data_IF_205857959281
#
_entry.id   IF_205857959281
#
_cell.length_a   1.000
_cell.length_b   1.000
_cell.length_c   1.000
_cell.angle_alpha   90.00
_cell.angle_beta   90.00
_cell.angle_gamma   90.00
#
_symmetry.space_group_name_H-M   'P 1'
#
loop_
_entity.id
_entity.type
_entity.pdbx_description
1 polymer ?
#
# COMPACT_ATOMS: atom_id res chain seq x y z
N UNK A 1 1.75 26.48 44.70
CA UNK A 1 1.38 25.92 43.59
C UNK A 1 2.86 26.23 42.83
N UNK A 2 4.24 25.02 42.69
CA UNK A 2 4.68 24.86 41.77
C UNK A 2 4.96 24.50 40.42
N UNK A 3 4.54 26.03 39.19
CA UNK A 3 5.11 25.13 37.93
C UNK A 3 6.06 25.19 37.46
N UNK A 4 6.99 23.96 38.11
CA UNK A 4 8.64 24.12 37.56
C UNK A 4 9.11 23.56 36.36
N UNK A 5 8.11 23.36 35.39
CA UNK A 5 8.53 22.02 34.22
C UNK A 5 7.65 22.77 32.98
N UNK A 6 7.27 23.96 32.90
CA UNK A 6 6.67 24.09 31.77
C UNK A 6 6.66 23.38 30.39
N UNK A 7 7.97 23.70 30.10
CA UNK A 7 8.78 22.92 28.60
C UNK A 7 7.98 21.31 28.87
N UNK A 8 8.40 20.63 29.75
CA UNK A 8 8.09 19.58 30.10
C UNK A 8 6.86 18.99 29.70
N UNK A 9 5.97 19.73 30.65
CA UNK A 9 4.86 19.20 30.12
C UNK A 9 3.90 20.18 28.22
N UNK A 10 4.81 20.24 28.05
CA UNK A 10 4.62 20.64 26.40
C UNK A 10 5.26 19.63 25.88
N UNK A 11 6.04 19.19 26.25
CA UNK A 11 7.07 17.95 25.28
C UNK A 11 5.74 16.80 25.53
N UNK A 12 5.48 16.24 26.62
CA UNK A 12 4.60 15.09 26.95
C UNK A 12 3.52 15.08 26.28
N UNK A 13 2.93 16.47 26.08
CA UNK A 13 1.98 16.86 25.62
C UNK A 13 1.88 16.86 23.79
N UNK A 14 3.51 17.17 23.21
CA UNK A 14 3.06 16.80 22.16
C UNK A 14 4.06 15.70 21.68
N UNK A 15 4.20 14.62 22.30
CA UNK A 15 4.43 13.33 21.85
C UNK A 15 2.87 12.37 22.44
N UNK A 16 2.31 12.77 23.28
CA UNK A 16 0.96 12.57 23.19
C UNK A 16 0.09 12.42 21.88
N UNK A 17 0.29 14.00 21.54
CA UNK A 17 -0.45 14.20 20.24
C UNK A 17 -0.26 13.34 18.72
N UNK A 18 1.73 12.89 18.91
CA UNK A 18 2.20 12.77 17.81
C UNK A 18 1.63 11.04 17.99
N UNK A 19 1.46 10.13 19.25
CA UNK A 19 1.05 9.33 19.60
C UNK A 19 -0.93 9.02 19.07
N UNK A 20 -1.48 9.91 19.32
CA UNK A 20 -2.98 9.46 18.80
C UNK A 20 -2.91 9.84 17.27
N UNK A 21 -2.15 10.86 16.53
CA UNK A 21 -2.36 11.04 15.34
C UNK A 21 -1.83 10.13 14.48
N UNK A 22 -0.64 9.06 15.32
CA UNK A 22 -0.09 7.71 14.94
C UNK A 22 -1.32 6.82 14.70
N UNK A 23 -1.69 6.38 15.87
CA UNK A 23 -3.03 5.52 16.19
C UNK A 23 -4.27 5.32 15.44
N UNK A 24 -4.11 6.86 14.68
CA UNK A 24 -5.95 6.79 13.72
C UNK A 24 -5.00 6.31 12.60
N UNK A 25 -4.33 6.66 11.81
CA UNK A 25 -3.62 6.75 10.32
C UNK A 25 -3.48 4.77 10.18
N UNK A 26 -3.72 3.55 10.55
CA UNK A 26 -3.35 2.43 10.51
C UNK A 26 -4.61 1.58 10.76
N UNK A 27 -6.10 2.45 10.61
CA UNK A 27 -7.25 1.13 10.60
C UNK A 27 -7.47 0.47 9.34
N UNK A 28 -6.99 1.47 8.50
CA UNK A 28 -7.43 0.78 7.43
C UNK A 28 -6.69 -0.71 6.88
N UNK A 29 -5.39 -0.68 7.00
CA UNK A 29 -4.68 -1.88 6.32
C UNK A 29 -4.98 -2.95 6.95
N UNK A 30 -5.24 -2.57 8.29
CA UNK A 30 -5.94 -3.46 9.68
C UNK A 30 -7.25 -4.23 9.00
N UNK A 31 -7.74 -3.54 8.84
CA UNK A 31 -9.06 -3.55 8.42
C UNK A 31 -9.10 -4.75 7.09
N UNK A 32 -8.31 -4.16 6.01
CA UNK A 32 -7.99 -4.64 4.36
C UNK A 32 -7.58 -6.43 5.13
N UNK A 33 -6.58 -6.67 6.07
CA UNK A 33 -6.09 -8.02 6.22
C UNK A 33 -6.92 -9.02 6.91
N UNK A 34 -7.89 -8.61 7.60
CA UNK A 34 -8.93 -9.14 8.76
C UNK A 34 -10.20 -9.50 7.39
N UNK A 35 -10.00 -8.82 6.32
CA UNK A 35 -11.04 -9.37 5.02
C UNK A 35 -10.59 -10.24 4.12
N UNK A 36 -9.05 -9.91 4.19
CA UNK A 36 -8.68 -11.00 3.26
C UNK A 36 -8.30 -12.10 4.02
N UNK A 37 -8.16 -12.12 5.34
CA UNK A 37 -8.46 -13.60 6.27
C UNK A 37 -9.33 -14.16 5.87
N UNK A 38 -10.98 -13.50 6.31
CA UNK A 38 -12.04 -14.18 5.86
C UNK A 38 -12.06 -14.26 4.62
N UNK A 39 -12.01 -14.47 3.89
CA UNK A 39 -12.07 -14.64 2.47
C UNK A 39 -11.74 -16.28 2.07
N UNK A 40 -12.73 -17.20 1.45
CA UNK A 40 -12.60 -18.25 0.92
C UNK A 40 -11.23 -18.97 -0.12
N UNK A 41 -11.05 -19.69 -0.31
CA UNK A 41 -9.36 -19.86 -1.76
C UNK A 41 -10.28 -19.37 -2.64
N UNK A 42 -11.27 -19.65 -3.40
CA UNK A 42 -11.81 -19.07 -4.43
C UNK A 42 -12.06 -17.67 -4.40
N UNK A 43 -12.26 -16.93 -3.02
CA UNK A 43 -12.52 -15.71 -3.31
C UNK A 43 -11.10 -14.65 -3.34
N UNK A 44 -10.15 -15.54 -2.84
CA UNK A 44 -8.69 -14.91 -2.38
C UNK A 44 -7.99 -14.91 -3.90
N UNK A 45 -8.52 -16.38 -5.01
CA UNK A 45 -7.55 -16.24 -6.18
C UNK A 45 -8.78 -15.42 -6.88
N UNK A 46 -9.81 -15.24 -6.82
CA UNK A 46 -10.21 -14.25 -7.89
C UNK A 46 -10.01 -12.78 -7.36
N UNK A 47 -9.53 -12.55 -6.23
CA UNK A 47 -9.05 -11.31 -5.66
C UNK A 47 -7.80 -10.85 -6.01
N UNK A 48 -7.10 -11.85 -5.85
CA UNK A 48 -5.69 -11.68 -6.46
C UNK A 48 -5.45 -11.27 -8.11
N UNK A 49 -6.66 -11.96 -8.86
CA UNK A 49 -6.47 -11.69 -10.32
C UNK A 49 -7.16 -10.47 -10.88
N UNK A 50 -7.98 -9.94 -9.69
CA UNK A 50 -8.51 -8.27 -9.69
C UNK A 50 -7.96 -7.43 -9.65
N UNK A 51 -7.03 -7.18 -8.56
CA UNK A 51 -6.04 -7.07 -7.99
C UNK A 51 -4.95 -6.74 -9.53
N UNK A 52 -4.46 -7.67 -9.87
CA UNK A 52 -3.30 -7.90 -10.74
C UNK A 52 -3.81 -6.98 -11.90
N UNK A 53 -5.02 -7.20 -12.32
CA UNK A 53 -5.55 -6.45 -13.82
C UNK A 53 -5.89 -4.76 -13.58
N UNK A 54 -5.89 -4.72 -12.28
CA UNK A 54 -6.29 -3.40 -11.78
C UNK A 54 -4.49 -2.56 -12.05
N UNK A 55 -3.81 -3.81 -11.48
CA UNK A 55 -2.01 -2.78 -11.70
C UNK A 55 -1.82 -3.00 -12.53
N UNK A 56 -2.14 -3.94 -13.47
CA UNK A 56 -1.86 -3.29 -15.27
C UNK A 56 -2.14 -2.29 -15.93
N UNK A 57 -3.91 -2.06 -15.67
CA UNK A 57 -4.47 -1.08 -16.04
C UNK A 57 -3.73 0.25 -15.62
N UNK A 58 -3.50 0.34 -14.36
CA UNK A 58 -2.90 1.74 -13.96
C UNK A 58 -1.28 2.04 -14.50
N UNK A 59 -0.26 0.90 -14.90
CA UNK A 59 0.89 0.81 -15.36
C UNK A 59 0.64 1.21 -16.99
N UNK A 60 -0.40 0.47 -17.51
CA UNK A 60 -0.82 1.27 -18.99
C UNK A 60 -1.38 2.19 -19.43
N UNK A 61 -1.95 2.74 -18.20
CA UNK A 61 -2.35 4.36 -18.54
C UNK A 61 -1.48 5.23 -17.95
N UNK A 62 -0.08 5.06 -17.28
CA UNK A 62 0.77 5.48 -16.96
C UNK A 62 1.72 5.45 -18.72
N UNK A 63 1.95 4.31 -18.59
CA UNK A 63 2.44 4.49 -19.99
C UNK A 63 2.64 4.96 -20.96
N UNK A 64 0.51 5.06 -21.47
CA UNK A 64 0.29 6.15 -22.41
C UNK A 64 0.20 7.43 -22.52
N UNK A 65 0.39 7.82 -21.36
CA UNK A 65 0.47 9.41 -21.17
C UNK A 65 2.41 9.46 -20.97
N UNK A 66 3.11 8.73 -21.04
CA UNK A 66 4.07 9.26 -21.38
C UNK A 66 4.41 8.70 -22.68
N UNK A 67 3.99 8.20 -23.28
CA UNK A 67 4.11 7.70 -25.12
C UNK A 67 3.33 9.20 -26.02
N UNK A 68 3.50 10.23 -25.10
CA UNK A 68 3.08 11.63 -25.41
C UNK A 68 4.69 12.35 -25.35
N UNK A 69 5.56 11.63 -24.90
CA UNK A 69 6.82 12.11 -25.09
C UNK A 69 8.17 11.72 -25.78
N UNK A 70 8.94 12.09 -26.63
CA UNK A 70 9.29 11.87 -28.04
C UNK A 70 9.82 10.43 -27.96
N UNK A 71 9.34 9.78 -29.26
CA UNK A 71 9.82 8.08 -29.04
C UNK A 71 11.37 8.09 -29.05
N UNK A 72 12.23 9.18 -28.75
CA UNK A 72 13.48 8.88 -29.21
C UNK A 72 14.49 8.55 -27.56
N UNK A 73 13.84 8.90 -26.48
CA UNK A 73 14.12 8.13 -25.78
C UNK A 73 13.47 6.97 -24.98
N UNK A 74 12.89 6.17 -25.86
CA UNK A 74 12.59 5.00 -25.18
C UNK A 74 14.19 4.16 -25.14
N UNK A 75 15.28 4.01 -24.00
CA UNK A 75 15.54 3.05 -23.76
C UNK A 75 14.97 2.06 -23.59
N UNK A 76 15.11 0.65 -23.43
CA UNK A 76 14.48 -0.52 -22.75
C UNK A 76 14.71 -0.42 -21.29
N UNK A 77 14.19 0.12 -21.11
CA UNK A 77 14.41 0.17 -19.35
C UNK A 77 14.18 -1.05 -18.77
N UNK A 78 14.89 -1.58 -18.57
CA UNK A 78 14.59 -2.96 -17.75
C UNK A 78 14.16 -2.74 -16.68
N UNK A 79 12.99 -3.81 -16.68
CA UNK A 79 12.29 -3.66 -15.24
C UNK A 79 12.84 -3.16 -13.88
N UNK A 80 12.70 -2.04 -13.41
CA UNK A 80 12.13 -1.19 -12.25
C UNK A 80 10.65 -0.80 -12.07
N UNK A 81 10.01 -1.34 -11.19
CA UNK A 81 9.16 -0.79 -11.24
C UNK A 81 8.65 0.66 -10.43
N UNK A 82 9.02 1.84 -11.48
CA UNK A 82 8.82 3.23 -10.83
C UNK A 82 8.42 2.85 -9.64
N UNK A 83 9.11 3.93 -8.49
CA UNK A 83 8.76 4.26 -6.93
C UNK A 83 7.68 4.25 -6.80
N UNK A 84 6.53 3.19 -6.82
CA UNK A 84 5.19 3.76 -6.48
C UNK A 84 5.18 4.71 -5.33
N UNK A 85 5.17 5.64 -5.39
CA UNK A 85 4.41 7.45 -4.52
C UNK A 85 4.19 6.37 -3.17
N UNK A 86 4.75 6.74 -2.48
CA UNK A 86 4.04 6.43 -0.97
C UNK A 86 2.53 7.12 -1.17
N UNK A 87 1.30 6.85 -1.10
CA UNK A 87 0.04 7.22 -0.62
C UNK A 87 -0.32 7.29 -2.57
N UNK A 88 -0.13 6.75 -3.33
CA UNK A 88 -0.74 6.58 -4.57
C UNK A 88 -1.63 5.11 -4.83
N UNK A 89 -2.76 5.42 -5.55
CA UNK A 89 -3.32 4.07 -5.10
C UNK A 89 -2.79 2.92 -5.88
N UNK A 90 -1.81 2.57 -6.43
CA UNK A 90 -1.29 1.86 -7.46
C UNK A 90 -0.40 1.45 -5.84
N UNK A 91 0.24 2.41 -5.11
CA UNK A 91 1.46 1.68 -4.28
C UNK A 91 0.44 0.92 -2.58
N UNK A 92 -0.70 1.24 -2.61
CA UNK A 92 -1.68 0.62 -1.89
C UNK A 92 -2.57 -0.38 -2.23
N UNK A 93 -2.76 -0.76 -4.05
CA UNK A 93 -3.13 -1.93 -4.19
C UNK A 93 -1.80 -2.91 -4.42
N UNK A 94 -0.40 -2.47 -4.60
CA UNK A 94 0.94 -3.18 -4.41
C UNK A 94 0.66 -3.91 -2.83
N UNK A 95 0.55 -3.20 -2.00
CA UNK A 95 0.65 -3.40 -0.18
C UNK A 95 -0.64 -4.80 -0.33
N UNK A 96 -1.92 -4.33 -0.91
CA UNK A 96 -2.78 -5.33 -0.78
C UNK A 96 -2.60 -6.65 -1.12
N UNK A 97 -2.04 -6.71 -2.32
CA UNK A 97 -1.23 -7.83 -3.55
C UNK A 97 -0.54 -8.71 -2.74
N UNK A 98 0.14 -7.97 -1.95
CA UNK A 98 1.37 -8.81 -1.34
C UNK A 98 0.21 -9.04 -0.02
N UNK A 99 -0.86 -8.68 0.79
CA UNK A 99 -1.22 -9.37 1.62
C UNK A 99 -1.81 -10.86 1.70
N UNK A 100 -2.31 -10.62 0.31
CA UNK A 100 -3.39 -11.95 -0.93
C UNK A 100 -1.97 -12.68 -0.75
N UNK A 101 -1.22 -12.31 -1.31
CA UNK A 101 -0.14 -13.89 -1.48
C UNK A 101 0.38 -14.11 -0.02
N UNK A 102 0.70 -13.02 0.75
CA UNK A 102 0.99 -13.81 2.15
C UNK A 102 0.14 -15.05 2.58
N UNK A 103 -1.81 -14.42 2.59
CA UNK A 103 -2.57 -15.55 2.61
C UNK A 103 -2.48 -16.88 1.99
N UNK A 104 -2.30 -16.63 0.47
CA UNK A 104 -1.99 -17.70 -0.32
C UNK A 104 -1.48 -18.45 -0.08
N UNK A 105 -0.24 -18.65 0.03
CA UNK A 105 0.93 -19.04 0.53
C UNK A 105 0.63 -19.75 2.05
N UNK A 106 -0.04 -19.01 3.33
CA UNK A 106 -0.34 -19.30 4.43
C UNK A 106 -1.18 -20.76 4.15
N UNK A 107 -2.22 -21.31 3.15
CA UNK A 107 -3.05 -21.69 2.47
C UNK A 107 -2.50 -23.05 1.77
N UNK A 108 -1.06 -22.61 1.20
CA UNK A 108 -0.92 -23.08 0.20
C UNK A 108 -1.24 -23.63 -1.03
N UNK A 109 -2.32 -22.21 -1.37
CA UNK A 109 -2.68 -22.08 -2.83
C UNK A 109 -1.57 -21.75 -3.43
N UNK A 110 -1.19 -22.17 -4.36
CA UNK A 110 -0.39 -21.83 -5.81
C UNK A 110 -0.60 -20.97 -5.94
N UNK A 111 0.55 -19.66 -5.57
CA UNK A 111 0.14 -18.64 -6.47
C UNK A 111 0.21 -18.81 -8.41
N UNK A 112 -1.27 -18.35 -9.16
CA UNK A 112 -0.99 -18.68 -10.41
C UNK A 112 0.17 -18.03 -11.43
#
# INVERSE_FOLDING_TARGET
MNTKHPYAFLITLSLLFLCILAGCADNYMVKKQKDIQRMSDTELLSYYQGITDRIKDIDHHFRDKQSLLDPQDQEPRNRFPEPHYIGSDSYHLHQIRKMVCQEMEKRNLNLP
#
